data_IF_439307457904
#
_entry.id   IF_439307457904
#
_cell.length_a   1.000
_cell.length_b   1.000
_cell.length_c   1.000
_cell.angle_alpha   90.00
_cell.angle_beta   90.00
_cell.angle_gamma   90.00
#
_symmetry.space_group_name_H-M   'P 1'
#
loop_
_entity.id
_entity.type
_entity.pdbx_description
1 polymer ?
#
# COMPACT_ATOMS: atom_id res chain seq x y z
N UNK A 1 -26.56 -12.21 -15.88
CA UNK A 1 -25.39 -12.55 -15.21
C UNK A 1 -24.10 -13.21 -15.13
N UNK A 2 -23.70 -13.16 -14.61
CA UNK A 2 -22.29 -14.11 -14.21
C UNK A 2 -22.06 -15.17 -13.40
N UNK A 3 -23.22 -15.66 -12.11
CA UNK A 3 -23.40 -16.60 -11.22
C UNK A 3 -22.58 -16.20 -10.06
N UNK A 4 -21.83 -14.63 -10.16
CA UNK A 4 -21.05 -13.95 -9.10
C UNK A 4 -22.05 -13.87 -7.70
N UNK A 5 -21.04 -14.61 -6.89
CA UNK A 5 -21.34 -14.38 -5.05
C UNK A 5 -19.96 -13.32 -4.76
N UNK A 6 -20.63 -11.92 -3.92
CA UNK A 6 -19.54 -11.46 -3.32
C UNK A 6 -19.86 -11.22 -2.37
N UNK A 7 -18.19 -11.45 -1.28
CA UNK A 7 -18.53 -11.44 -0.27
C UNK A 7 -17.30 -10.57 0.54
N UNK A 8 -17.78 -9.79 1.41
CA UNK A 8 -16.50 -8.54 2.34
C UNK A 8 -16.35 -9.51 3.42
N UNK A 9 -15.15 -9.08 3.74
CA UNK A 9 -14.41 -9.52 5.16
C UNK A 9 -13.94 -8.48 6.01
N UNK A 10 -14.09 -8.27 7.37
CA UNK A 10 -13.64 -7.40 8.12
C UNK A 10 -12.26 -7.74 8.24
N UNK A 11 -10.95 -7.21 7.82
CA UNK A 11 -9.51 -7.92 8.12
C UNK A 11 -8.77 -6.64 8.99
N UNK A 12 -9.05 -5.60 9.11
CA UNK A 12 -8.35 -4.43 9.67
C UNK A 12 -9.05 -4.45 10.87
N UNK A 13 -7.94 -4.17 11.90
CA UNK A 13 -8.44 -3.87 13.35
C UNK A 13 -9.01 -2.44 13.90
N UNK A 14 -8.02 -1.54 13.31
CA UNK A 14 -7.80 -0.05 13.97
C UNK A 14 -9.15 0.32 13.32
N UNK A 15 -9.92 -0.29 12.41
CA UNK A 15 -11.19 0.23 11.68
C UNK A 15 -12.63 0.63 13.37
N UNK A 16 -13.38 2.02 12.87
CA UNK A 16 -14.45 1.97 14.22
C UNK A 16 -15.72 1.01 12.96
N UNK A 17 -16.31 -0.07 13.44
CA UNK A 17 -17.06 -0.95 13.14
C UNK A 17 -18.36 -0.06 13.34
N UNK A 18 -19.17 -0.12 11.97
CA UNK A 18 -20.53 0.04 11.96
C UNK A 18 -21.43 -0.90 10.94
N UNK A 19 -22.77 -0.26 10.58
CA UNK A 19 -23.44 -1.00 9.55
C UNK A 19 -22.79 -1.22 8.67
N UNK A 20 -22.06 -0.63 8.13
CA UNK A 20 -21.72 -0.29 6.52
C UNK A 20 -20.10 -0.35 6.86
N UNK A 21 -19.47 -1.00 7.64
CA UNK A 21 -17.90 -0.49 7.72
C UNK A 21 -17.94 -1.98 8.32
N UNK A 22 -17.07 -3.08 8.05
CA UNK A 22 -16.87 -4.37 8.62
C UNK A 22 -15.07 -3.95 9.00
N UNK A 23 -15.10 -4.66 10.36
CA UNK A 23 -13.40 -4.53 10.59
C UNK A 23 -13.36 -5.77 11.49
N UNK A 24 -11.70 -6.27 11.74
CA UNK A 24 -11.70 -7.33 12.74
C UNK A 24 -11.51 -7.16 14.18
N UNK A 25 -11.93 -8.18 15.49
CA UNK A 25 -11.10 -7.97 16.35
C UNK A 25 -10.57 -9.16 16.29
N UNK A 26 -8.93 -8.80 16.82
CA UNK A 26 -7.84 -9.55 16.51
C UNK A 26 -7.32 -9.61 17.85
N UNK A 27 -7.16 -10.96 18.10
CA UNK A 27 -6.25 -11.56 19.90
C UNK A 27 -4.99 -9.87 20.24
N UNK A 28 -4.81 -10.05 20.95
CA UNK A 28 -3.89 -9.13 21.37
C UNK A 28 -2.58 -9.17 22.13
N UNK A 29 -1.66 -9.43 21.73
CA UNK A 29 -0.02 -10.14 22.52
C UNK A 29 0.43 -9.50 23.89
N UNK A 30 0.52 -9.88 25.07
CA UNK A 30 0.60 -9.15 26.21
C UNK A 30 2.39 -9.35 26.08
N UNK A 31 2.69 -7.70 26.44
CA UNK A 31 4.13 -7.50 26.13
C UNK A 31 4.53 -7.08 27.65
N UNK A 32 3.98 -7.48 28.74
CA UNK A 32 3.80 -6.39 29.67
C UNK A 32 5.45 -7.47 30.57
N UNK A 33 5.58 -8.36 30.28
CA UNK A 33 7.04 -8.81 30.74
C UNK A 33 8.03 -8.83 29.31
N UNK A 34 8.42 -7.70 28.15
CA UNK A 34 9.08 -7.72 27.56
C UNK A 34 9.82 -6.08 28.41
N UNK A 35 11.51 -6.12 28.88
CA UNK A 35 11.99 -4.88 28.49
C UNK A 35 12.26 -4.25 28.02
N UNK A 36 12.15 -4.52 26.42
CA UNK A 36 11.74 -3.17 25.21
C UNK A 36 10.65 -3.89 24.78
N UNK A 37 9.22 -3.73 24.32
CA UNK A 37 8.34 -3.84 23.58
C UNK A 37 8.68 -3.66 22.36
N UNK A 38 9.63 -2.56 21.79
CA UNK A 38 9.20 -1.54 20.84
C UNK A 38 8.76 0.08 21.01
N UNK A 39 9.11 0.66 19.70
CA UNK A 39 7.77 1.65 19.09
C UNK A 39 7.11 1.58 18.43
N UNK A 40 6.03 2.33 18.30
CA UNK A 40 5.06 2.87 17.10
C UNK A 40 5.46 4.29 16.50
N UNK A 41 4.95 4.80 15.58
CA UNK A 41 5.18 5.69 14.68
C UNK A 41 3.77 6.09 14.12
N UNK A 42 3.41 7.96 14.13
CA UNK A 42 2.19 8.26 13.24
C UNK A 42 2.79 8.98 12.88
N UNK A 43 2.58 9.35 11.17
CA UNK A 43 3.18 10.60 10.23
C UNK A 43 1.70 11.39 10.35
N UNK A 44 1.56 12.22 10.44
CA UNK A 44 0.70 14.01 10.09
C UNK A 44 1.35 14.79 9.32
N UNK A 45 0.64 14.70 8.22
CA UNK A 45 -0.02 15.93 7.18
C UNK A 45 -0.89 16.25 7.24
N UNK A 46 -1.06 17.83 8.09
CA UNK A 46 -2.12 18.61 8.01
C UNK A 46 -2.38 19.16 6.82
N UNK A 47 -3.44 19.35 6.54
CA UNK A 47 -3.96 20.49 5.34
C UNK A 47 -4.65 21.63 5.90
N UNK A 48 -4.61 21.69 7.15
CA UNK A 48 -5.45 22.85 8.10
C UNK A 48 -4.48 23.40 8.92
N UNK A 49 -3.92 23.88 10.05
CA UNK A 49 -3.56 24.53 10.85
C UNK A 49 -4.22 24.13 11.78
N UNK A 50 -3.67 22.77 12.96
CA UNK A 50 -4.74 21.98 14.07
C UNK A 50 -3.33 22.02 15.28
N UNK A 51 -3.95 22.49 16.51
CA UNK A 51 -2.95 22.09 17.71
C UNK A 51 -3.40 20.67 18.66
N UNK A 52 -4.06 20.10 17.90
CA UNK A 52 -4.22 18.67 18.36
C UNK A 52 -4.53 17.52 17.48
N UNK A 53 -3.97 16.49 17.26
CA UNK A 53 -3.55 15.18 16.34
C UNK A 53 -3.52 14.03 17.31
N UNK A 54 -4.97 13.18 16.55
CA UNK A 54 -4.98 11.83 17.33
C UNK A 54 -3.53 11.10 16.67
N UNK A 55 -3.15 10.28 17.55
CA UNK A 55 -2.28 8.94 17.43
C UNK A 55 -2.61 7.48 16.59
N UNK A 56 -3.06 8.16 15.32
CA UNK A 56 -3.62 6.98 14.32
C UNK A 56 -3.35 7.92 13.08
N UNK A 57 -3.37 7.26 12.03
CA UNK A 57 -3.14 7.47 10.76
C UNK A 57 -4.75 7.96 10.48
N UNK A 58 -4.99 8.81 9.86
CA UNK A 58 -6.65 9.29 9.46
C UNK A 58 -7.60 9.42 10.76
N UNK A 59 -8.50 8.73 10.64
CA UNK A 59 -9.90 8.25 11.96
C UNK A 59 -10.00 7.12 12.32
N UNK A 60 -8.50 6.34 12.41
CA UNK A 60 -8.79 4.84 12.97
C UNK A 60 -8.58 5.38 14.41
N UNK A 61 -8.37 3.60 14.60
CA UNK A 61 -8.48 3.78 16.34
C UNK A 61 -6.54 4.18 16.48
N UNK A 62 -6.71 4.77 17.53
CA UNK A 62 -4.98 5.09 17.91
C UNK A 62 -4.49 3.93 18.70
N UNK A 63 -3.11 3.78 18.39
CA UNK A 63 -2.12 3.38 19.85
C UNK A 63 -1.97 4.01 20.49
N UNK A 64 -2.22 3.90 21.78
CA UNK A 64 -2.05 4.76 23.08
C UNK A 64 -0.80 4.63 23.17
N UNK A 65 -0.67 5.91 23.88
CA UNK A 65 0.94 6.04 24.36
C UNK A 65 1.27 5.72 25.45
N UNK A 66 1.83 4.56 26.29
CA UNK A 66 2.00 3.91 27.22
C UNK A 66 2.10 5.08 28.37
N UNK A 67 3.28 5.92 28.48
CA UNK A 67 3.23 6.73 29.41
C UNK A 67 3.05 8.24 28.97
N UNK A 68 2.40 8.97 29.14
CA UNK A 68 2.38 10.60 28.62
C UNK A 68 3.64 11.22 28.59
N UNK A 69 4.24 11.07 29.84
CA UNK A 69 5.64 11.92 30.42
C UNK A 69 6.84 11.17 29.89
N UNK A 70 6.63 10.21 28.41
CA UNK A 70 8.05 9.42 28.68
C UNK A 70 9.02 10.57 27.91
N UNK A 71 10.48 10.44 28.53
CA UNK A 71 11.09 11.57 28.39
C UNK A 71 11.81 10.69 26.65
N UNK A 72 11.63 9.64 26.33
CA UNK A 72 12.22 8.79 25.05
C UNK A 72 11.16 9.32 24.06
N UNK A 73 9.87 9.57 23.90
CA UNK A 73 9.39 9.81 23.15
C UNK A 73 9.68 11.02 22.50
N UNK A 74 9.69 10.87 20.88
CA UNK A 74 9.93 12.43 19.75
C UNK A 74 9.21 12.76 18.91
N UNK A 75 9.44 13.96 18.65
CA UNK A 75 8.56 14.37 17.36
C UNK A 75 9.19 14.98 16.77
N UNK A 76 9.21 14.74 15.46
CA UNK A 76 10.07 15.68 13.69
C UNK A 76 8.84 16.25 13.00
N UNK A 77 9.59 17.09 12.50
CA UNK A 77 9.24 18.38 11.02
C UNK A 77 9.92 18.02 10.14
N UNK A 78 9.31 17.35 9.11
CA UNK A 78 10.08 18.54 7.73
C UNK A 78 9.34 18.88 6.60
N UNK A 79 9.65 19.92 5.81
CA UNK A 79 9.35 20.49 4.81
C UNK A 79 8.37 19.88 3.91
N UNK A 80 8.93 18.77 3.38
CA UNK A 80 8.89 17.82 2.42
C UNK A 80 9.53 16.01 2.71
N UNK A 81 8.84 15.55 2.18
CA UNK A 81 9.16 13.41 2.66
C UNK A 81 10.58 13.65 2.75
N UNK A 82 11.68 13.79 1.71
CA UNK A 82 12.65 14.21 1.67
C UNK A 82 13.55 15.47 2.29
N UNK A 83 12.96 16.15 3.15
CA UNK A 83 13.00 17.14 3.63
C UNK A 83 14.18 17.01 4.76
N UNK A 84 15.03 17.81 5.48
CA UNK A 84 15.59 17.67 6.57
C UNK A 84 14.46 17.76 7.91
N UNK A 85 15.26 17.01 8.34
CA UNK A 85 14.75 16.61 9.76
C UNK A 85 15.03 17.06 10.99
N UNK A 86 13.72 17.81 11.49
CA UNK A 86 14.33 18.60 12.19
C UNK A 86 13.65 18.25 13.70
N UNK A 87 14.22 18.07 14.73
CA UNK A 87 13.21 17.36 15.99
C UNK A 87 12.69 18.42 16.62
N UNK A 88 11.40 18.58 17.35
CA UNK A 88 10.61 19.61 18.08
C UNK A 88 11.05 18.99 19.56
N UNK A 89 11.52 20.53 19.97
CA UNK A 89 11.76 20.08 21.55
C UNK A 89 10.53 19.98 22.35
N UNK A 90 10.67 19.09 23.35
CA UNK A 90 9.86 18.31 23.87
C UNK A 90 9.15 19.17 24.97
N UNK A 91 9.70 20.30 25.00
CA UNK A 91 8.83 21.48 26.01
C UNK A 91 7.58 21.82 25.02
N UNK A 92 7.35 22.34 24.04
CA UNK A 92 6.56 22.67 22.98
C UNK A 92 5.73 21.41 22.45
N UNK A 93 5.43 20.32 22.95
CA UNK A 93 4.27 18.96 23.05
C UNK A 93 4.24 18.35 23.92
N UNK A 94 3.09 17.56 23.91
CA UNK A 94 2.97 16.32 24.50
C UNK A 94 1.84 15.52 24.33
N UNK A 95 1.74 14.73 25.13
CA UNK A 95 0.40 13.78 25.13
C UNK A 95 -1.02 14.41 25.69
N UNK A 96 -1.20 14.73 24.87
CA UNK A 96 -2.76 15.61 25.47
C UNK A 96 -3.89 16.39 24.13
N UNK A 97 -4.40 16.86 24.92
CA UNK A 97 -5.83 17.54 23.59
C UNK A 97 -6.25 18.80 24.09
N UNK A 98 -6.15 19.68 23.21
CA UNK A 98 -6.75 20.97 23.58
C UNK A 98 -8.65 20.83 23.52
N UNK A 99 -8.45 21.48 24.21
CA UNK A 99 -10.32 21.10 24.60
C UNK A 99 -10.97 22.86 24.63
N UNK A 100 -12.28 22.94 25.08
CA UNK A 100 -12.40 24.75 24.97
C UNK A 100 -12.32 24.97 26.84
N UNK A 101 -11.41 24.10 27.35
CA UNK A 101 -11.08 24.25 29.17
C UNK A 101 -9.70 23.82 29.18
N UNK A 102 -9.24 24.31 28.06
CA UNK A 102 -7.59 24.18 27.83
C UNK A 102 -7.28 22.80 27.73
N UNK A 103 -6.11 22.88 28.26
CA UNK A 103 -5.02 21.11 27.23
C UNK A 103 -5.25 20.62 28.01
N UNK A 104 -5.90 19.38 28.10
CA UNK A 104 -5.96 18.46 28.98
C UNK A 104 -5.15 16.85 28.73
N UNK A 105 -4.65 16.18 29.58
CA UNK A 105 -3.99 15.05 28.83
C UNK A 105 -4.61 13.86 28.22
N UNK A 106 -3.88 13.51 27.61
CA UNK A 106 -4.19 12.59 26.72
C UNK A 106 -3.37 11.38 26.15
N UNK A 107 -3.65 10.19 26.47
CA UNK A 107 -3.10 9.00 25.90
C UNK A 107 -3.21 8.54 24.28
N UNK A 108 -4.42 9.75 23.42
CA UNK A 108 -4.88 8.65 22.39
C UNK A 108 -4.19 10.31 21.23
N UNK A 109 -4.24 11.63 21.86
CA UNK A 109 -3.70 12.46 21.06
C UNK A 109 -2.10 13.09 21.10
N UNK A 110 -1.76 13.96 20.21
CA UNK A 110 -0.66 14.79 20.17
C UNK A 110 -1.35 16.37 20.48
N UNK A 111 -0.59 16.92 21.39
CA UNK A 111 -0.58 18.46 21.34
C UNK A 111 0.65 19.55 20.81
N UNK A 112 0.60 19.99 19.98
CA UNK A 112 2.06 20.77 19.40
C UNK A 112 1.65 22.71 20.16
N UNK A 113 2.40 23.13 20.79
CA UNK A 113 2.07 24.46 20.83
C UNK A 113 2.40 25.26 19.83
N UNK A 114 1.66 26.46 19.34
CA UNK A 114 2.14 27.00 18.10
C UNK A 114 1.23 25.94 16.92
N UNK A 115 1.28 24.94 16.97
CA UNK A 115 0.16 23.97 16.30
C UNK A 115 1.37 23.13 15.04
N UNK A 116 0.54 22.01 14.40
CA UNK A 116 1.03 21.25 13.12
C UNK A 116 0.54 22.33 11.89
N UNK A 117 1.89 22.56 11.09
CA UNK A 117 1.50 23.48 9.86
C UNK A 117 0.69 22.73 8.68
N UNK A 118 -0.03 23.43 7.60
CA UNK A 118 -0.56 22.85 6.55
C UNK A 118 0.87 22.41 5.43
N UNK A 119 0.86 21.58 4.79
CA UNK A 119 2.10 21.15 3.97
C UNK A 119 3.34 20.60 4.58
N UNK A 120 3.50 20.72 6.01
CA UNK A 120 4.68 20.04 6.70
C UNK A 120 4.30 18.44 6.83
N UNK A 121 5.93 17.82 7.14
CA UNK A 121 5.26 16.25 7.49
C UNK A 121 5.89 16.57 9.14
N UNK A 122 4.93 15.82 10.10
CA UNK A 122 5.43 15.62 11.27
C UNK A 122 5.17 13.87 11.37
N UNK A 123 6.24 13.52 12.30
CA UNK A 123 6.53 12.07 12.82
C UNK A 123 6.59 12.18 14.23
N UNK A 124 5.72 11.34 14.83
CA UNK A 124 5.85 10.98 16.12
C UNK A 124 6.24 9.68 16.43
N UNK A 125 7.03 9.51 16.95
CA UNK A 125 7.64 8.20 17.63
C UNK A 125 7.77 8.19 18.74
N UNK A 126 7.01 7.01 19.49
CA UNK A 126 6.48 6.80 20.71
C UNK A 126 6.11 5.23 21.19
N UNK A 127 6.45 4.95 23.11
CA UNK A 127 6.16 3.54 23.28
C UNK A 127 4.57 3.29 23.67
N UNK A 128 3.77 2.47 22.79
CA UNK A 128 2.51 1.65 23.42
C UNK A 128 2.64 0.34 23.65
N UNK A 129 1.80 -0.09 24.42
CA UNK A 129 1.80 -1.56 24.62
C UNK A 129 0.06 -2.00 24.04
N UNK A 130 -0.05 -1.71 24.06
CA UNK A 130 -1.46 -2.22 23.26
C UNK A 130 -0.99 -2.91 22.04
N UNK A 131 -0.81 -4.01 21.58
CA UNK A 131 -0.38 -4.89 20.32
C UNK A 131 -1.18 -6.08 20.05
N UNK A 132 -2.42 -5.41 19.20
CA UNK A 132 -3.03 -6.44 18.05
C UNK A 132 -1.98 -7.01 17.11
N UNK A 133 -2.95 -7.95 17.44
CA UNK A 133 -2.09 -9.19 16.39
C UNK A 133 -3.10 -8.71 14.64
N UNK A 134 -2.11 -8.02 14.11
CA UNK A 134 -2.60 -7.10 13.11
C UNK A 134 -2.26 -8.22 11.83
N UNK A 135 -1.50 -9.34 11.50
CA UNK A 135 -1.54 -10.31 10.97
C UNK A 135 -2.67 -11.18 10.70
N UNK A 136 -3.42 -11.47 12.26
CA UNK A 136 -4.76 -12.02 11.67
C UNK A 136 -5.64 -11.45 10.82
N UNK A 137 -5.91 -11.05 10.37
CA UNK A 137 -6.43 -10.17 9.17
C UNK A 137 -5.93 -10.94 8.30
N UNK A 138 -4.80 -11.08 7.63
CA UNK A 138 -4.53 -12.20 6.17
C UNK A 138 -5.06 -13.30 6.37
N UNK A 139 -4.89 -14.34 8.19
CA UNK A 139 -4.97 -15.36 8.53
C UNK A 139 -6.73 -15.37 8.12
N UNK A 140 -7.53 -14.39 8.55
CA UNK A 140 -9.31 -14.50 8.54
C UNK A 140 -9.69 -14.34 7.20
N UNK A 141 -8.84 -13.36 6.19
CA UNK A 141 -8.81 -13.93 4.84
C UNK A 141 -8.53 -14.43 4.26
N UNK A 142 -7.41 -15.77 4.68
CA UNK A 142 -7.34 -17.21 3.82
C UNK A 142 -8.45 -18.22 4.47
N UNK A 143 -9.03 -18.37 6.02
CA UNK A 143 -9.67 -19.30 6.70
C UNK A 143 -11.25 -18.96 5.62
N UNK A 144 -11.92 -17.42 6.15
CA UNK A 144 -13.19 -17.36 5.51
C UNK A 144 -13.48 -17.69 3.74
N UNK A 145 -12.14 -17.52 3.19
CA UNK A 145 -12.42 -17.71 1.57
C UNK A 145 -12.25 -19.14 1.60
N UNK A 146 -11.71 -20.05 1.84
CA UNK A 146 -11.22 -21.46 2.54
C UNK A 146 -12.92 -22.48 2.56
N UNK A 147 -13.01 -21.81 3.91
CA UNK A 147 -14.82 -22.01 4.19
C UNK A 147 -15.82 -21.45 3.11
N UNK A 148 -15.82 -20.91 2.78
CA UNK A 148 -16.42 -20.48 1.54
C UNK A 148 -16.64 -21.59 -0.04
N UNK A 149 -15.38 -21.52 -0.12
CA UNK A 149 -14.67 -22.62 -1.00
C UNK A 149 -15.41 -24.33 -0.96
N UNK A 150 -15.17 -24.68 0.54
CA UNK A 150 -14.64 -25.98 0.56
C UNK A 150 -16.16 -26.75 1.63
N UNK A 151 -16.64 -25.86 2.69
CA UNK A 151 -16.86 -25.95 3.37
C UNK A 151 -18.65 -25.30 3.41
N UNK A 152 -18.91 -24.36 2.64
CA UNK A 152 -20.37 -23.78 2.96
C UNK A 152 -21.23 -24.60 2.74
N UNK A 153 -21.20 -24.97 1.04
CA UNK A 153 -22.53 -26.26 1.03
C UNK A 153 -22.81 -27.04 2.24
N UNK A 154 -22.08 -27.21 3.51
CA UNK A 154 -22.28 -28.24 4.35
C UNK A 154 -23.41 -27.40 5.02
N UNK A 155 -22.30 -26.16 5.94
CA UNK A 155 -23.17 -25.61 6.72
C UNK A 155 -24.21 -24.20 6.16
N UNK A 156 -23.72 -24.35 5.42
CA UNK A 156 -24.85 -22.87 5.14
C UNK A 156 -25.10 -22.94 3.54
N UNK A 157 -26.38 -24.71 2.91
CA UNK A 157 -26.50 -25.13 1.85
C UNK A 157 -27.08 -23.47 0.82
N UNK A 158 -27.70 -23.41 1.32
CA UNK A 158 -28.85 -21.73 0.85
C UNK A 158 -27.57 -20.65 -0.29
N UNK A 159 -26.10 -20.61 0.53
CA UNK A 159 -25.05 -19.91 -0.48
C UNK A 159 -25.02 -20.61 -1.55
N UNK A 160 -25.17 -21.99 -1.57
CA UNK A 160 -24.65 -22.50 -2.92
C UNK A 160 -23.46 -22.82 -3.17
N UNK A 161 -22.77 -23.66 -3.85
CA UNK A 161 -21.58 -24.49 -4.30
C UNK A 161 -20.73 -23.19 -4.60
N UNK A 162 -19.41 -23.55 -4.48
CA UNK A 162 -18.56 -22.09 -4.56
C UNK A 162 -17.07 -23.23 -5.19
N UNK A 163 -16.74 -23.26 -7.26
CA UNK A 163 -15.60 -23.97 -7.60
C UNK A 163 -14.73 -23.09 -7.49
N UNK A 164 -15.43 -22.23 -7.46
CA UNK A 164 -13.45 -20.89 -7.79
C UNK A 164 -13.95 -19.86 -6.76
N UNK A 165 -12.36 -19.05 -6.24
CA UNK A 165 -12.79 -17.73 -5.47
C UNK A 165 -11.47 -16.87 -6.10
N UNK A 166 -11.58 -15.83 -6.70
CA UNK A 166 -11.37 -14.69 -6.47
C UNK A 166 -10.96 -13.59 -5.75
N UNK A 167 -9.95 -13.10 -5.49
CA UNK A 167 -9.19 -12.04 -4.80
C UNK A 167 -9.18 -11.06 -5.29
N UNK A 168 -10.52 -9.78 -5.29
CA UNK A 168 -9.90 -8.48 -5.49
C UNK A 168 -9.66 -7.52 -4.23
N UNK A 169 -8.51 -6.42 -4.60
CA UNK A 169 -7.78 -5.72 -4.24
C UNK A 169 -7.92 -4.16 -4.80
N UNK A 170 -8.08 -3.32 -3.82
CA UNK A 170 -7.38 -1.78 -4.26
C UNK A 170 -6.46 -1.37 -3.46
N UNK A 171 -5.54 -0.70 -3.75
CA UNK A 171 -4.47 0.38 -3.11
C UNK A 171 -4.15 -0.86 -2.34
N UNK A 172 -4.88 -0.42 -1.00
CA UNK A 172 -4.61 -0.86 0.76
C UNK A 172 -4.78 -2.31 -0.02
N UNK A 173 -6.00 -2.93 0.09
CA UNK A 173 -6.60 -4.25 -0.06
C UNK A 173 -5.72 -4.89 -1.43
N UNK A 174 -5.38 -3.98 -2.34
CA UNK A 174 -4.45 -4.71 -3.52
C UNK A 174 -2.93 -5.37 -2.71
N UNK A 175 -2.54 -4.26 -2.03
CA UNK A 175 -1.27 -4.46 -0.97
C UNK A 175 -1.22 -5.79 -0.38
N UNK A 176 -2.78 -5.86 0.66
CA UNK A 176 -2.79 -7.08 1.15
C UNK A 176 -3.36 -8.37 0.46
N UNK A 177 -3.31 -8.60 -0.55
CA UNK A 177 -3.04 -9.94 -1.81
C UNK A 177 -1.64 -9.84 -2.10
N UNK A 178 -1.25 -8.60 -2.19
CA UNK A 178 0.40 -9.06 -2.33
C UNK A 178 1.14 -9.54 -1.19
N UNK A 179 0.69 -8.76 -0.08
CA UNK A 179 1.57 -9.57 1.20
C UNK A 179 1.18 -11.12 1.53
N UNK A 180 -0.46 -11.13 1.36
CA UNK A 180 -0.96 -12.09 1.04
C UNK A 180 0.25 -13.83 0.43
N UNK A 181 0.41 -13.37 -0.69
CA UNK A 181 1.51 -14.24 -1.57
C UNK A 181 2.56 -14.22 -0.80
N UNK A 182 3.55 -13.40 -0.15
CA UNK A 182 4.93 -12.99 0.39
C UNK A 182 4.97 -14.02 1.42
N UNK A 183 3.69 -14.00 1.69
CA UNK A 183 3.94 -15.00 3.32
C UNK A 183 3.00 -16.53 3.24
N UNK A 184 2.93 -17.22 1.70
CA UNK A 184 2.60 -18.14 1.39
C UNK A 184 1.07 -18.73 1.77
N UNK A 185 0.00 -17.54 2.10
CA UNK A 185 -1.00 -17.79 2.57
C UNK A 185 -2.02 -18.15 1.61
N UNK A 186 -1.84 -18.61 0.24
CA UNK A 186 -2.62 -18.99 -0.80
C UNK A 186 -3.03 -20.60 -0.46
N UNK A 187 -2.50 -20.94 0.90
CA UNK A 187 -2.71 -22.88 1.00
C UNK A 187 -3.36 -22.48 2.57
N UNK A 188 -4.03 -23.36 3.03
CA UNK A 188 -5.06 -23.46 4.25
C UNK A 188 -4.15 -24.51 4.97
N UNK A 189 -4.91 -24.63 6.44
CA UNK A 189 -4.19 -25.49 7.05
C UNK A 189 -4.62 -27.15 6.66
N UNK A 190 -5.37 -27.33 5.84
CA UNK A 190 -5.22 -28.59 5.56
C UNK A 190 -4.93 -28.74 3.73
N UNK A 191 -3.55 -27.81 3.48
CA UNK A 191 -3.01 -27.86 2.25
C UNK A 191 -3.95 -27.93 1.01
N UNK A 192 -5.08 -27.06 0.53
CA UNK A 192 -5.73 -26.76 0.06
C UNK A 192 -5.49 -25.71 -0.43
N UNK A 193 -5.83 -25.12 -2.02
CA UNK A 193 -5.56 -23.91 -2.56
C UNK A 193 -6.66 -22.89 -1.92
N UNK A 194 -6.62 -21.74 -1.61
CA UNK A 194 -7.26 -20.76 -1.06
C UNK A 194 -8.00 -19.90 -2.02
N UNK A 195 -7.08 -18.93 -2.82
CA UNK A 195 -8.00 -18.20 -4.35
C UNK A 195 -7.28 -19.10 -5.38
N UNK A 196 -7.82 -18.64 -6.86
CA UNK A 196 -7.61 -19.60 -7.96
C UNK A 196 -6.75 -18.05 -8.77
N UNK A 197 -7.69 -16.99 -8.67
CA UNK A 197 -7.44 -15.90 -9.28
C UNK A 197 -7.42 -14.67 -8.21
N UNK A 198 -6.47 -13.68 -8.58
CA UNK A 198 -6.19 -12.82 -7.71
C UNK A 198 -5.82 -11.73 -8.76
N UNK A 199 -6.67 -10.47 -8.42
CA UNK A 199 -6.65 -9.22 -9.27
C UNK A 199 -6.35 -7.71 -8.25
N UNK A 200 -5.20 -7.49 -8.10
CA UNK A 200 -4.69 -6.34 -7.41
C UNK A 200 -4.44 -5.62 -8.12
N UNK A 201 -4.94 -4.57 -7.75
CA UNK A 201 -5.27 -2.94 -8.33
C UNK A 201 -4.52 -2.17 -7.58
N UNK A 202 -4.05 -1.01 -8.79
CA UNK A 202 -3.43 0.47 -7.87
C UNK A 202 -2.45 -0.14 -6.67
N UNK A 203 -1.64 -1.26 -6.54
CA UNK A 203 -1.18 -1.92 -5.40
C UNK A 203 0.09 -1.10 -5.81
N UNK A 204 1.12 -0.74 -6.88
CA UNK A 204 1.98 -0.98 -7.08
C UNK A 204 3.02 -1.95 -7.04
N UNK A 205 4.28 -1.86 -6.34
CA UNK A 205 5.41 -2.93 -6.36
C UNK A 205 5.22 -3.50 -4.64
N UNK A 206 4.76 -2.48 -3.86
CA UNK A 206 4.98 -2.45 -2.55
C UNK A 206 3.97 -3.47 -1.84
N UNK A 207 3.99 -4.34 -0.56
CA UNK A 207 3.50 -4.88 -0.37
C UNK A 207 2.68 -4.17 1.17
N UNK A 208 2.49 -4.38 1.97
CA UNK A 208 1.77 -3.67 3.07
C UNK A 208 1.81 -4.25 4.50
N UNK A 209 2.24 -3.23 5.13
CA UNK A 209 2.48 -3.10 6.64
C UNK A 209 1.79 -3.56 7.53
N UNK A 210 1.14 -4.88 6.96
CA UNK A 210 0.27 -5.41 7.69
C UNK A 210 0.49 -6.85 8.63
N UNK A 211 2.09 -7.43 8.86
CA UNK A 211 2.62 -8.27 9.96
C UNK A 211 3.82 -8.00 10.53
N UNK A 212 3.86 -6.92 11.53
CA UNK A 212 4.74 -6.21 11.91
C UNK A 212 4.12 -5.95 13.40
N UNK A 213 4.33 -5.56 14.95
CA UNK A 213 4.60 -5.60 15.87
C UNK A 213 4.04 -3.88 15.50
N UNK A 214 2.98 -3.20 16.42
CA UNK A 214 2.06 -1.89 16.28
C UNK A 214 1.67 -1.98 14.87
N UNK A 215 1.49 -2.65 14.12
CA UNK A 215 0.96 -1.95 12.64
C UNK A 215 -0.44 -1.61 12.54
N UNK A 216 -0.61 -0.81 11.95
CA UNK A 216 -1.31 0.55 11.67
C UNK A 216 -1.37 0.15 9.58
N UNK A 217 -2.88 -0.48 9.38
CA UNK A 217 -2.55 -0.99 8.27
C UNK A 217 -2.77 0.14 7.18
N UNK A 218 -3.57 1.25 7.53
CA UNK A 218 -3.87 2.22 7.29
C UNK A 218 -2.93 3.34 6.47
N UNK A 219 -0.82 3.34 7.10
CA UNK A 219 -0.26 3.78 7.11
C UNK A 219 0.06 3.28 5.58
N UNK A 220 0.75 4.78 4.69
CA UNK A 220 1.31 4.76 3.34
C UNK A 220 2.42 5.56 3.45
N UNK A 221 2.54 6.44 4.20
CA UNK A 221 3.80 7.49 3.14
C UNK A 221 5.30 6.93 4.15
N UNK A 222 5.46 7.22 5.73
CA UNK A 222 6.24 6.75 5.92
C UNK A 222 6.82 5.65 5.89
N UNK A 223 8.47 5.58 5.60
CA UNK A 223 8.92 4.18 5.76
C UNK A 223 8.64 2.90 6.77
N UNK A 224 8.60 1.98 6.01
CA UNK A 224 8.22 0.96 7.28
C UNK A 224 8.26 -0.55 6.61
N UNK A 225 8.06 -1.16 7.00
CA UNK A 225 7.85 -3.16 6.49
C UNK A 225 7.02 -3.15 4.98
N UNK A 226 5.95 -2.55 5.18
CA UNK A 226 5.01 -1.80 3.94
C UNK A 226 6.50 -1.31 2.29
N UNK A 227 7.03 -1.39 2.55
CA UNK A 227 8.29 -0.15 1.25
C UNK A 227 9.62 -1.03 1.51
N UNK A 228 9.48 -2.28 1.97
CA UNK A 228 10.57 -3.41 1.58
C UNK A 228 10.73 -4.68 0.78
N UNK A 229 11.90 -4.70 0.30
CA UNK A 229 11.88 -5.59 -0.88
C UNK A 229 11.61 -7.05 -0.41
N UNK A 230 11.00 -7.70 -1.02
CA UNK A 230 10.83 -8.08 -2.42
C UNK A 230 9.37 -6.84 -2.97
N UNK A 231 9.49 -6.69 -4.30
CA UNK A 231 8.42 -6.24 -5.19
C UNK A 231 8.06 -7.19 -6.59
N UNK A 232 9.02 -8.20 -6.74
CA UNK A 232 8.50 -8.87 -8.12
C UNK A 232 8.24 -10.58 -7.57
N UNK A 233 7.66 -11.12 -7.93
CA UNK A 233 6.88 -12.09 -8.25
C UNK A 233 7.81 -13.01 -7.74
N UNK A 234 8.71 -13.78 -9.15
CA UNK A 234 10.03 -14.18 -9.20
C UNK A 234 11.09 -13.82 -8.08
N UNK A 235 12.14 -14.64 -7.53
CA UNK A 235 13.13 -14.53 -6.77
C UNK A 235 14.25 -13.84 -7.43
N UNK A 236 13.99 -12.41 -6.55
CA UNK A 236 15.45 -11.37 -7.28
C UNK A 236 16.42 -11.41 -5.99
N UNK A 237 17.68 -10.78 -6.42
CA UNK A 237 18.44 -10.05 -5.90
C UNK A 237 18.40 -9.04 -5.24
N UNK A 238 18.36 -8.18 -4.24
CA UNK A 238 18.03 -7.31 -3.47
C UNK A 238 19.64 -6.21 -4.08
N UNK A 239 20.20 -5.19 -4.61
CA UNK A 239 21.16 -4.88 -5.11
C UNK A 239 21.45 -3.76 -3.78
N UNK A 240 21.14 -3.25 -2.92
CA UNK A 240 21.46 -2.58 -1.64
C UNK A 240 21.41 -3.33 -0.47
N UNK A 241 20.86 -4.89 -0.32
CA UNK A 241 20.90 -5.52 0.52
C UNK A 241 21.85 -7.01 0.39
N UNK A 242 21.49 -7.96 1.39
CA UNK A 242 22.34 -9.36 1.26
C UNK A 242 20.85 -10.40 0.95
N UNK A 243 19.55 -9.38 0.52
CA UNK A 243 18.06 -10.07 0.75
C UNK A 243 18.29 -10.53 -0.98
N UNK A 244 17.63 -12.16 -0.99
CA UNK A 244 17.27 -12.99 -2.16
C UNK A 244 15.21 -13.49 -1.99
N UNK A 245 14.61 -13.01 -2.41
CA UNK A 245 13.35 -13.17 -2.17
C UNK A 245 12.13 -12.34 -3.25
N UNK A 246 11.29 -13.34 -3.47
CA UNK A 246 10.19 -12.67 -4.08
C UNK A 246 8.68 -13.55 -3.86
N UNK A 247 7.67 -12.72 -4.47
CA UNK A 247 6.10 -12.61 -3.60
C UNK A 247 5.50 -14.09 -3.94
N UNK A 248 6.30 -15.16 -4.69
CA UNK A 248 5.78 -16.41 -5.12
C UNK A 248 6.71 -17.72 -4.33
N UNK A 249 7.71 -17.08 -3.77
CA UNK A 249 8.65 -18.45 -3.51
C UNK A 249 8.41 -18.96 -2.69
N UNK A 250 7.74 -18.71 -1.52
CA UNK A 250 6.85 -19.74 -0.89
C UNK A 250 5.68 -20.57 -1.33
N UNK A 251 5.35 -20.25 -2.63
CA UNK A 251 4.09 -21.09 -3.21
C UNK A 251 4.57 -21.92 -4.35
N UNK A 252 5.73 -22.22 -4.05
CA UNK A 252 6.37 -22.50 -5.75
C UNK A 252 5.87 -23.14 -6.27
N UNK A 253 5.37 -24.61 -5.74
CA UNK A 253 4.29 -25.35 -6.24
C UNK A 253 3.03 -25.23 -6.81
N UNK A 254 2.55 -25.80 -7.95
CA UNK A 254 1.88 -25.18 -8.81
C UNK A 254 0.36 -25.43 -8.06
N UNK A 255 0.05 -26.45 -7.52
CA UNK A 255 -0.83 -26.24 -6.76
C UNK A 255 -1.43 -25.46 -6.09
N UNK A 256 -0.38 -24.49 -5.31
CA UNK A 256 -0.49 -23.20 -4.08
C UNK A 256 -0.48 -22.11 -5.58
N UNK A 257 -0.02 -21.93 -6.47
CA UNK A 257 0.11 -20.81 -7.00
C UNK A 257 -1.48 -20.07 -7.64
N UNK A 258 -1.75 -18.69 -7.22
CA UNK A 258 -2.93 -18.32 -7.97
C UNK A 258 -2.81 -18.12 -9.28
N UNK A 259 -3.72 -17.75 -10.73
CA UNK A 259 -3.11 -16.74 -11.62
C UNK A 259 -3.22 -15.47 -11.12
N UNK A 260 -2.73 -14.62 -11.67
CA UNK A 260 -2.39 -13.26 -11.24
C UNK A 260 -2.58 -12.30 -11.52
N UNK A 261 -3.30 -11.40 -11.96
CA UNK A 261 -3.50 -10.48 -12.88
C UNK A 261 -3.15 -9.22 -12.14
N UNK A 262 -1.89 -8.08 -12.19
CA UNK A 262 -1.81 -6.65 -11.38
C UNK A 262 -2.41 -5.86 -12.73
N UNK A 263 -3.09 -4.71 -11.72
CA UNK A 263 -3.38 -3.48 -12.53
C UNK A 263 -2.87 -2.41 -11.82
N UNK A 264 -2.00 -1.44 -12.99
CA UNK A 264 -1.92 -0.31 -12.01
C UNK A 264 -2.29 0.91 -12.91
N UNK A 265 -2.03 2.18 -12.39
CA UNK A 265 -2.36 3.66 -12.98
C UNK A 265 -1.12 3.92 -13.48
N UNK A 266 -1.18 5.66 -13.47
CA UNK A 266 0.48 5.75 -14.13
C UNK A 266 0.81 6.70 -12.73
N UNK A 267 -0.22 6.85 -11.45
CA UNK A 267 0.21 7.30 -10.24
C UNK A 267 0.59 6.14 -9.66
N UNK A 268 0.91 4.97 -9.65
CA UNK A 268 1.58 3.82 -9.19
C UNK A 268 3.00 3.90 -9.78
N UNK A 269 3.41 4.11 -10.70
CA UNK A 269 4.46 4.49 -11.76
C UNK A 269 5.52 5.81 -10.96
N UNK A 270 4.55 6.77 -11.03
CA UNK A 270 4.88 8.28 -10.20
C UNK A 270 5.24 8.42 -8.92
N UNK A 271 4.55 7.74 -8.22
CA UNK A 271 4.73 6.90 -6.67
C UNK A 271 6.04 6.68 -6.53
N UNK A 272 6.67 5.81 -7.44
CA UNK A 272 8.00 4.91 -7.39
C UNK A 272 7.92 3.63 -7.72
N UNK A 273 7.05 2.80 -7.20
CA UNK A 273 7.44 1.17 -7.55
C UNK A 273 6.83 0.72 -8.07
N UNK A 274 6.01 1.24 -9.23
CA UNK A 274 4.87 0.52 -10.45
C UNK A 274 6.31 0.05 -10.91
N UNK A 275 7.53 0.18 -11.82
CA UNK A 275 8.32 -0.37 -12.17
C UNK A 275 8.74 -1.77 -11.74
N UNK A 276 9.15 -1.32 -10.60
CA UNK A 276 9.43 -2.59 -9.86
C UNK A 276 9.23 -3.97 -9.65
N UNK A 277 7.64 -4.03 -10.37
CA UNK A 277 7.00 -4.83 -10.40
C UNK A 277 7.46 -5.92 -11.30
N UNK A 278 8.22 -5.53 -12.00
CA UNK A 278 8.18 -5.98 -14.12
C UNK A 278 10.01 -5.77 -14.41
N UNK A 279 10.53 -5.00 -13.46
CA UNK A 279 12.26 -4.35 -13.67
C UNK A 279 13.02 -4.96 -12.20
N UNK A 280 14.41 -5.80 -12.39
CA UNK A 280 15.06 -5.49 -11.26
C UNK A 280 14.80 -4.37 -10.73
N UNK A 281 15.40 -4.14 -9.13
CA UNK A 281 15.33 -3.23 -8.19
C UNK A 281 16.47 -2.25 -8.65
N UNK A 282 17.41 -2.22 -9.47
CA UNK A 282 18.29 -1.14 -10.18
C UNK A 282 17.59 -0.77 -11.52
N UNK A 283 16.65 -0.85 -12.00
CA UNK A 283 16.13 -0.27 -13.22
C UNK A 283 16.72 -0.57 -14.31
N UNK A 284 17.49 -1.80 -14.48
CA UNK A 284 18.37 -1.90 -15.26
C UNK A 284 18.30 -3.00 -16.44
N UNK A 285 16.98 -4.08 -15.81
CA UNK A 285 17.28 -5.13 -17.04
C UNK A 285 15.15 -5.33 -16.41
N UNK A 286 14.90 -5.41 -17.56
CA UNK A 286 13.35 -5.84 -17.65
C UNK A 286 13.13 -7.31 -17.00
N UNK A 287 12.08 -8.00 -16.27
CA UNK A 287 12.11 -9.28 -15.52
C UNK A 287 10.76 -9.61 -16.40
N UNK A 288 10.74 -10.96 -16.28
CA UNK A 288 9.79 -11.79 -17.50
C UNK A 288 9.01 -11.97 -15.85
N UNK A 289 7.91 -12.33 -16.00
CA UNK A 289 7.09 -12.92 -15.09
C UNK A 289 7.09 -14.50 -15.65
N UNK A 290 6.16 -15.20 -14.83
CA UNK A 290 5.73 -16.85 -14.90
C UNK A 290 5.05 -16.39 -15.47
N UNK A 291 4.90 -16.64 -17.08
CA UNK A 291 3.46 -15.99 -17.89
C UNK A 291 2.67 -17.16 -17.98
N UNK A 292 2.66 -18.49 -17.01
CA UNK A 292 1.89 -19.43 -17.29
C UNK A 292 1.23 -18.45 -15.63
N UNK A 293 0.95 -17.75 -14.80
CA UNK A 293 0.59 -17.25 -13.14
C UNK A 293 -0.04 -15.89 -13.32
N UNK A 294 0.68 -15.48 -14.42
CA UNK A 294 1.18 -14.08 -14.25
C UNK A 294 0.82 -12.79 -15.18
N UNK A 295 -0.02 -11.91 -15.01
CA UNK A 295 -0.16 -10.68 -15.78
C UNK A 295 -0.09 -9.27 -15.56
N UNK A 296 0.64 -8.46 -15.95
CA UNK A 296 0.77 -6.85 -15.65
C UNK A 296 0.07 -6.26 -16.62
N UNK A 297 -0.88 -5.25 -16.25
CA UNK A 297 -1.50 -4.38 -17.69
C UNK A 297 -1.35 -3.09 -16.11
N UNK A 298 -0.99 -1.97 -17.54
CA UNK A 298 -0.70 -0.71 -16.98
C UNK A 298 -1.77 -0.23 -17.50
N UNK A 299 -2.90 1.26 -17.31
CA UNK A 299 -3.62 1.43 -17.26
C UNK A 299 -2.71 3.23 -17.61
N UNK A 300 -2.42 3.33 -18.95
CA UNK A 300 -1.76 4.77 -19.57
C UNK A 300 -2.48 5.71 -19.32
N UNK A 301 -1.95 7.13 -18.44
CA UNK A 301 -2.37 8.58 -18.45
C UNK A 301 -3.56 8.40 -17.07
N UNK A 302 -3.90 7.49 -16.60
CA UNK A 302 -4.64 7.75 -15.52
C UNK A 302 -4.07 8.00 -13.62
N UNK A 303 -5.33 7.95 -13.33
CA UNK A 303 -4.49 8.42 -11.62
C UNK A 303 -5.15 6.82 -10.99
N UNK A 304 -5.12 7.24 -9.77
CA UNK A 304 -4.98 6.57 -8.93
C UNK A 304 -6.56 5.84 -8.40
N UNK A 305 -7.60 6.60 -8.86
CA UNK A 305 -8.78 6.39 -8.77
C UNK A 305 -9.34 6.68 -9.96
N UNK A 306 -10.43 6.23 -10.60
CA UNK A 306 -10.96 6.00 -11.63
C UNK A 306 -11.86 7.56 -12.21
N UNK A 307 -11.34 8.12 -13.10
CA UNK A 307 -12.14 9.43 -13.48
C UNK A 307 -13.25 9.60 -13.56
N UNK A 308 -13.98 10.76 -13.72
CA UNK A 308 -15.46 11.24 -13.28
C UNK A 308 -15.63 12.37 -14.55
N UNK A 309 -16.80 12.32 -14.64
CA UNK A 309 -17.20 13.70 -15.53
C UNK A 309 -18.45 13.97 -14.27
N UNK A 310 -18.77 15.73 -14.75
CA UNK A 310 -17.86 16.44 -15.32
C UNK A 310 -16.40 16.35 -14.37
N UNK A 311 -15.37 17.01 -15.26
CA UNK A 311 -14.10 17.19 -14.38
C UNK A 311 -14.79 18.81 -13.65
N UNK A 312 -13.88 18.25 -11.82
CA UNK A 312 -14.06 19.15 -11.23
C UNK A 312 -12.74 19.10 -9.91
N UNK A 313 -12.60 20.62 -9.26
CA UNK A 313 -11.51 20.32 -8.58
C UNK A 313 -11.89 20.29 -7.23
N UNK A 314 -12.04 18.76 -6.79
CA UNK A 314 -13.06 18.96 -5.42
C UNK A 314 -11.64 18.56 -4.49
N UNK A 315 -11.63 18.73 -2.96
CA UNK A 315 -11.04 18.31 -2.05
C UNK A 315 -11.16 17.09 -1.92
N UNK A 316 -9.94 15.96 -1.54
CA UNK A 316 -10.20 14.84 -1.33
C UNK A 316 -10.93 14.41 -0.29
N UNK A 317 -10.33 12.63 0.83
CA UNK A 317 -11.09 12.95 1.68
C UNK A 317 -10.70 13.08 2.81
N UNK A 318 -9.48 13.73 3.14
CA UNK A 318 -9.07 14.56 4.00
C UNK A 318 -8.75 15.77 3.79
N UNK A 319 -9.64 16.58 2.77
CA UNK A 319 -9.65 17.93 3.10
C UNK A 319 -8.66 18.51 2.19
N UNK A 320 -7.56 17.71 1.18
CA UNK A 320 -6.67 17.83 0.68
C UNK A 320 -7.06 18.60 -1.01
N UNK A 321 -6.53 19.76 -1.21
CA UNK A 321 -7.50 20.31 -2.83
C UNK A 321 -6.06 19.88 -3.41
N UNK A 322 -6.36 19.00 -4.42
CA UNK A 322 -5.27 19.22 -5.76
C UNK A 322 -5.30 20.50 -6.32
N UNK A 323 -3.31 20.37 -6.70
CA UNK A 323 -3.03 21.90 -7.79
C UNK A 323 -3.77 22.03 -8.78
N UNK A 324 -4.02 21.09 -9.58
CA UNK A 324 -4.94 21.09 -10.70
C UNK A 324 -6.27 19.69 -10.74
N UNK A 325 -7.33 19.94 -11.74
CA UNK A 325 -8.44 19.05 -11.44
C UNK A 325 -8.18 18.14 -12.24
N UNK A 326 -8.26 16.79 -11.16
CA UNK A 326 -8.16 15.66 -11.62
C UNK A 326 -8.52 14.81 -12.87
N UNK A 327 -7.94 14.15 -13.81
CA UNK A 327 -7.74 13.44 -14.55
C UNK A 327 -9.66 12.87 -14.88
N UNK A 328 -10.44 13.01 -16.19
CA UNK A 328 -11.75 12.33 -16.25
C UNK A 328 -11.54 11.10 -16.50
N UNK A 329 -10.68 10.27 -17.29
CA UNK A 329 -10.28 9.06 -18.11
C UNK A 329 -11.03 7.79 -16.64
N UNK A 330 -11.62 7.14 -17.00
CA UNK A 330 -12.36 5.94 -16.47
C UNK A 330 -11.68 4.51 -16.96
N UNK A 331 -10.87 4.14 -16.50
CA UNK A 331 -10.72 3.29 -16.42
C UNK A 331 -11.16 2.14 -15.98
N UNK A 332 -12.56 2.35 -15.22
CA UNK A 332 -13.57 0.87 -15.05
C UNK A 332 -13.73 -0.34 -16.03
N UNK A 333 -13.79 0.01 -17.15
CA UNK A 333 -14.23 -0.78 -18.66
C UNK A 333 -12.86 -1.93 -18.27
N UNK A 334 -11.57 -1.36 -18.22
CA UNK A 334 -10.51 -1.84 -18.41
C UNK A 334 -10.41 -3.08 -17.14
N UNK A 335 -10.49 -2.72 -15.92
CA UNK A 335 -10.62 -3.17 -15.06
C UNK A 335 -11.96 -4.42 -15.20
N UNK A 336 -13.09 -4.02 -15.08
CA UNK A 336 -14.17 -5.51 -15.59
C UNK A 336 -13.79 -6.16 -16.51
N UNK A 337 -12.97 -5.41 -17.59
CA UNK A 337 -12.07 -6.68 -18.60
C UNK A 337 -11.25 -7.21 -18.12
N UNK A 338 -10.01 -7.07 -17.07
CA UNK A 338 -8.98 -8.16 -16.05
C UNK A 338 -10.18 -9.12 -15.52
N UNK A 339 -10.70 -8.33 -14.46
CA UNK A 339 -11.68 -9.28 -14.19
C UNK A 339 -12.26 -10.89 -14.90
N UNK A 340 -13.18 -10.16 -16.31
CA UNK A 340 -13.79 -11.07 -16.65
C UNK A 340 -12.44 -12.00 -17.37
N UNK A 341 -11.18 -11.18 -18.00
CA UNK A 341 -10.14 -12.49 -18.44
C UNK A 341 -9.58 -13.16 -17.00
N UNK A 342 -9.45 -12.62 -16.05
CA UNK A 342 -9.08 -13.44 -14.91
C UNK A 342 -9.82 -14.73 -15.01
N UNK A 343 -11.21 -14.48 -14.62
CA UNK A 343 -12.24 -15.21 -14.57
C UNK A 343 -12.09 -16.60 -15.49
N UNK A 344 -12.01 -16.09 -16.76
CA UNK A 344 -12.00 -16.74 -17.83
C UNK A 344 -10.81 -18.03 -17.76
N UNK A 345 -10.05 -16.97 -17.46
CA UNK A 345 -8.43 -17.96 -16.81
C UNK A 345 -8.55 -19.07 -16.07
N UNK A 346 -9.06 -18.64 -14.97
CA UNK A 346 -9.06 -20.04 -14.12
C UNK A 346 -10.22 -21.18 -14.01
N UNK A 347 -11.29 -20.55 -14.83
CA UNK A 347 -12.54 -21.52 -14.91
C UNK A 347 -12.50 -22.27 -16.32
N UNK A 348 -11.75 -21.75 -17.31
CA UNK A 348 -11.87 -22.24 -18.76
C UNK A 348 -10.59 -22.25 -19.21
N UNK A 349 -9.25 -21.76 -18.93
CA UNK A 349 -8.17 -22.23 -19.26
C UNK A 349 -7.49 -21.48 -20.15
N UNK A 350 -8.79 -20.14 -20.34
CA UNK A 350 -8.51 -19.61 -21.75
C UNK A 350 -7.46 -18.13 -21.22
N UNK A 351 -6.05 -18.36 -21.81
CA UNK A 351 -5.00 -17.13 -21.60
C UNK A 351 -5.63 -15.57 -21.97
N UNK A 352 -5.25 -15.19 -20.88
CA UNK A 352 -5.70 -13.55 -21.20
C UNK A 352 -4.45 -12.89 -22.10
N UNK A 353 -4.88 -11.45 -23.02
CA UNK A 353 -4.28 -11.07 -23.31
C UNK A 353 -2.72 -11.12 -23.10
N UNK A 354 -1.76 -10.86 -23.73
CA UNK A 354 0.17 -10.81 -23.10
C UNK A 354 0.02 -9.41 -22.03
N UNK A 355 0.80 -9.04 -21.26
CA UNK A 355 1.15 -8.23 -20.56
C UNK A 355 1.60 -7.10 -21.25
N UNK A 356 1.03 -5.82 -20.63
CA UNK A 356 1.16 -4.56 -21.63
C UNK A 356 1.10 -3.16 -20.44
N UNK A 357 2.77 -3.22 -20.52
CA UNK A 357 3.95 -2.19 -19.54
C UNK A 357 4.66 -1.39 -20.07
N UNK A 358 5.31 -0.65 -19.51
CA UNK A 358 6.49 0.25 -20.35
C UNK A 358 7.37 -0.97 -19.97
N UNK A 359 8.60 -1.04 -20.82
CA UNK A 359 9.33 -2.26 -21.42
C UNK A 359 10.95 -1.13 -21.36
N UNK A 360 12.59 -1.53 -20.40
CA UNK A 360 13.49 -0.76 -20.84
C UNK A 360 13.64 -1.17 -21.77
N UNK A 361 14.27 -2.91 -23.16
CA UNK A 361 14.28 -3.41 -23.74
C UNK A 361 13.56 -2.70 -25.26
N UNK A 362 12.36 -2.33 -25.34
CA UNK A 362 11.83 -1.18 -26.17
C UNK A 362 11.87 0.21 -25.96
N UNK A 363 12.65 0.38 -24.84
CA UNK A 363 12.81 1.97 -24.46
C UNK A 363 11.50 2.71 -23.92
N UNK A 364 10.66 2.34 -23.52
CA UNK A 364 9.38 2.53 -23.15
C UNK A 364 9.07 2.93 -21.39
N UNK A 365 9.95 1.92 -21.23
CA UNK A 365 10.24 2.32 -19.48
C UNK A 365 11.70 3.28 -19.67
N UNK A 366 11.90 4.69 -19.13
CA UNK A 366 12.51 6.10 -18.91
C UNK A 366 12.33 6.19 -17.28
N UNK A 367 13.46 7.20 -17.20
CA UNK A 367 13.40 7.78 -15.88
C UNK A 367 12.83 8.81 -15.60
N UNK A 368 11.75 9.56 -14.60
CA UNK A 368 11.31 10.46 -14.47
C UNK A 368 11.35 11.78 -15.50
N UNK A 369 12.94 12.15 -14.93
CA UNK A 369 13.29 13.38 -15.53
C UNK A 369 13.06 13.43 -16.94
N UNK A 370 13.16 12.44 -17.62
CA UNK A 370 13.09 12.06 -19.31
C UNK A 370 11.88 12.85 -19.33
N UNK A 371 10.77 12.46 -19.05
CA UNK A 371 9.02 12.55 -19.08
C UNK A 371 9.55 13.43 -18.46
N UNK A 372 9.63 14.29 -17.30
CA UNK A 372 9.67 15.97 -16.60
C UNK A 372 10.53 16.99 -17.97
N UNK A 373 11.13 16.72 -18.71
CA UNK A 373 11.94 17.14 -19.73
C UNK A 373 11.25 17.89 -20.77
N UNK A 374 9.95 16.50 -21.12
CA UNK A 374 9.20 16.83 -22.43
C UNK A 374 7.97 17.92 -21.92
N UNK A 375 7.30 17.76 -20.45
CA UNK A 375 6.57 18.31 -19.51
C UNK A 375 7.00 20.21 -20.07
N UNK A 376 8.15 20.44 -19.43
CA UNK A 376 8.81 21.21 -19.18
C UNK A 376 8.77 22.03 -20.48
N UNK A 377 8.74 21.66 -21.86
CA UNK A 377 8.28 21.96 -23.02
C UNK A 377 7.31 22.45 -23.30
N UNK A 378 6.42 22.38 -22.53
CA UNK A 378 4.60 22.33 -22.59
C UNK A 378 4.48 23.80 -22.52
N UNK A 379 3.70 24.45 -23.08
CA UNK A 379 3.40 26.28 -22.81
C UNK A 379 2.17 25.97 -21.88
N UNK A 380 2.74 27.16 -20.66
CA UNK A 380 1.59 26.89 -19.46
C UNK A 380 1.91 25.86 -18.11
N UNK A 381 2.90 24.85 -18.39
CA UNK A 381 2.55 23.50 -17.98
C UNK A 381 3.17 23.92 -16.31
N UNK A 382 3.02 23.46 -15.28
CA UNK A 382 3.39 23.33 -14.32
C UNK A 382 4.24 22.20 -13.97
N UNK A 383 5.43 21.69 -14.08
CA UNK A 383 6.04 20.54 -13.87
C UNK A 383 5.97 20.72 -12.08
N UNK A 384 6.60 19.62 -11.43
CA UNK A 384 6.34 18.95 -10.49
C UNK A 384 7.98 19.32 -10.39
N UNK A 385 8.03 19.93 -8.92
CA UNK A 385 9.48 19.63 -8.36
C UNK A 385 10.42 18.51 -8.34
N UNK A 386 11.26 18.14 -9.35
CA UNK A 386 12.06 16.55 -9.37
C UNK A 386 12.43 16.62 -8.36
N UNK A 387 12.56 17.23 -7.05
CA UNK A 387 13.52 16.77 -5.61
C UNK A 387 12.63 16.60 -4.74
N UNK A 388 11.03 16.99 -4.78
CA UNK A 388 10.52 16.18 -4.21
C UNK A 388 9.28 15.28 -4.36
N UNK A 389 9.80 14.86 -5.43
CA UNK A 389 8.75 13.56 -6.07
C UNK A 389 9.63 12.01 -4.93
N UNK A 390 8.37 11.18 -5.16
CA UNK A 390 8.57 10.42 -3.67
C UNK A 390 9.61 8.87 -4.47
N UNK A 391 9.90 8.54 -3.78
CA UNK A 391 10.76 7.15 -3.86
C UNK A 391 10.92 6.19 -3.31
N UNK A 392 11.35 5.08 -3.37
CA UNK A 392 11.62 3.83 -2.72
C UNK A 392 13.01 3.87 -2.71
N UNK A 393 13.07 3.91 -1.18
CA UNK A 393 14.71 2.90 -0.63
C UNK A 393 14.52 2.20 0.21
N UNK A 394 16.05 1.43 0.09
CA UNK A 394 16.46 0.30 0.91
C UNK A 394 16.53 0.99 2.69
N UNK A 395 16.11 0.22 3.68
CA UNK A 395 16.07 0.89 4.91
C UNK A 395 16.67 0.15 5.54
N UNK A 396 16.55 0.40 6.79
CA UNK A 396 17.22 -0.83 8.04
C UNK A 396 16.38 0.07 9.32
N UNK A 397 15.49 -0.96 9.53
CA UNK A 397 14.27 -1.45 10.46
C UNK A 397 14.75 -1.87 12.01
N UNK A 398 16.42 -2.09 11.91
CA UNK A 398 16.83 -2.48 13.13
C UNK A 398 17.04 -3.96 13.76
N UNK A 399 17.94 -4.57 14.67
CA UNK A 399 18.27 -6.13 14.06
C UNK A 399 16.74 -6.92 14.59
N UNK A 400 16.09 -6.18 14.83
CA UNK A 400 14.77 -7.20 15.14
C UNK A 400 13.68 -6.47 14.44
N UNK A 401 14.27 -6.71 12.99
CA UNK A 401 13.06 -6.48 12.15
C UNK A 401 12.11 -8.10 11.62
N UNK A 402 13.44 -8.93 11.82
CA UNK A 402 12.91 -9.91 10.91
C UNK A 402 11.92 -11.06 12.20
N UNK A 403 11.84 -10.37 13.48
CA UNK A 403 10.39 -10.73 14.52
C UNK A 403 9.14 -9.52 14.22
N UNK A 404 9.69 -8.39 13.15
CA UNK A 404 8.52 -7.77 12.88
C UNK A 404 8.44 -6.55 13.73
N UNK A 405 9.74 -6.11 14.84
CA UNK A 405 9.52 -5.27 15.21
C UNK A 405 11.07 -4.13 15.04
N UNK A 406 10.60 -2.97 14.67
CA UNK A 406 10.82 -1.62 14.19
C UNK A 406 11.81 -0.70 14.77
N UNK A 407 12.23 0.10 14.40
CA UNK A 407 13.33 1.14 14.85
C UNK A 407 12.72 2.30 14.24
N UNK A 408 12.47 3.27 15.03
CA UNK A 408 11.83 4.62 14.48
C UNK A 408 12.83 6.23 14.31
N UNK A 409 12.89 7.17 14.31
CA UNK A 409 12.69 7.35 12.38
C UNK A 409 13.47 6.22 11.57
N UNK A 410 12.66 5.53 10.65
CA UNK A 410 13.61 4.91 9.73
C UNK A 410 15.07 4.93 9.35
N UNK A 411 15.80 4.34 9.44
CA UNK A 411 17.17 5.11 8.39
C UNK A 411 16.49 4.20 7.26
N UNK A 412 16.72 5.36 5.83
CA UNK A 412 16.70 5.04 4.45
C UNK A 412 18.14 5.13 3.98
N UNK A 413 18.45 4.04 3.20
CA UNK A 413 19.74 4.69 2.12
C UNK A 413 19.46 4.51 0.66
N UNK A 414 20.08 3.84 0.00
CA UNK A 414 19.88 3.82 -1.38
C UNK A 414 18.43 3.90 -1.94
N UNK A 415 18.16 4.94 -3.10
CA UNK A 415 17.01 4.49 -4.13
C UNK A 415 17.04 3.34 -4.78
N UNK A 416 15.72 2.74 -4.62
CA UNK A 416 15.33 1.71 -5.98
C UNK A 416 15.05 2.46 -7.46
N UNK A 417 15.11 1.58 -8.45
CA UNK A 417 14.66 2.58 -9.29
C UNK A 417 13.76 2.91 -9.50
N UNK A 418 12.92 3.98 -10.29
CA UNK A 418 11.76 4.63 -10.61
C UNK A 418 11.39 4.95 -12.18
N UNK A 419 11.14 4.01 -12.50
CA UNK A 419 10.70 4.25 -14.02
C UNK A 419 9.44 4.23 -14.45
N UNK A 420 9.01 5.18 -15.25
CA UNK A 420 7.36 5.52 -15.76
C UNK A 420 7.39 4.71 -17.15
N UNK A 421 6.23 5.24 -17.81
CA UNK A 421 6.15 5.35 -19.49
C UNK A 421 6.39 6.51 -19.88
N UNK A 422 7.37 6.24 -20.76
CA UNK A 422 7.73 7.58 -21.92
C UNK A 422 6.63 8.05 -22.25
N UNK A 423 6.43 9.56 -22.74
CA UNK A 423 5.64 10.20 -23.35
C UNK A 423 5.96 10.26 -24.79
N UNK A 424 5.03 11.02 -25.79
CA UNK A 424 5.06 11.81 -26.62
C UNK A 424 5.01 13.44 -26.11
N UNK A 425 5.41 14.31 -27.53
CA UNK A 425 5.69 15.22 -27.51
C UNK A 425 4.55 16.42 -27.08
N UNK A 426 2.72 15.95 -26.96
CA UNK A 426 2.24 15.85 -26.69
C UNK A 426 2.15 15.82 -25.11
N UNK A 427 2.99 14.81 -24.27
CA UNK A 427 2.91 14.42 -23.12
C UNK A 427 2.26 13.01 -22.88
N UNK A 428 1.15 12.48 -24.05
CA UNK A 428 0.85 11.06 -23.98
C UNK A 428 1.37 9.98 -23.48
N UNK A 429 1.48 8.86 -22.67
CA UNK A 429 1.98 7.75 -22.14
C UNK A 429 2.25 7.18 -23.71
N UNK A 430 3.49 6.64 -24.02
CA UNK A 430 3.81 5.62 -25.22
C UNK A 430 3.78 4.03 -24.82
N UNK A 431 3.29 3.55 -23.30
CA UNK A 431 3.15 2.73 -23.09
C UNK A 431 2.07 2.00 -22.08
N UNK A 432 1.48 0.95 -22.29
CA UNK A 432 0.23 1.01 -21.15
C UNK A 432 -0.78 0.33 -22.58
N UNK A 433 -1.94 0.41 -22.03
CA UNK A 433 -3.34 0.32 -22.16
C UNK A 433 -3.94 1.59 -22.15
N UNK A 434 -4.00 2.46 -23.53
CA UNK A 434 -4.34 3.36 -23.61
C UNK A 434 -5.95 3.12 -23.64
N UNK A 435 -6.57 3.87 -23.18
CA UNK A 435 -8.52 3.90 -23.12
C UNK A 435 -8.49 5.31 -24.84
N UNK A 436 -10.14 4.68 -25.04
CA UNK A 436 -10.40 5.77 -26.26
C UNK A 436 -10.54 7.21 -26.15
N UNK A 437 -10.71 7.34 -24.81
CA UNK A 437 -11.08 9.09 -24.12
C UNK A 437 -10.50 10.07 -23.99
#
# INVERSE_FOLDING_TARGET
ERGLTVASIGWQWDVYQSDVLMGLNPPSADLSGESNAGQTVVEIRPNEMATTWLLADRVHKPLKAKNISNPDATLYVKDFEDGEETAIPRENWKFAKETPVGVIPSEEHIYLNGGFEPGKCYQVVYETTESPIAGSGLIALRDVTSFLKYESEQLLPDLGDFNHAIGYGVSQTGRMLRHFLYLGLNVDESGRKVFDGLLPHVAGGRVGAFNHRFAQPSNQSYPSFGHQFPFHDEELKDPFTEKSDGLLKKLADDHSRPKVMYTNSSAEYWRGDGSLMHTDPSGLNDIEHAAEFVRVYHFAGTQHGAGTLPQSNEPGAEGAFPLFAPNIIDYSPLLRAAFVNLQKWITNEIEPPDSKHPRIDDGTAVERDDVLNVFDQLPEQVTPDRSKLWVIRAMDLGGRSENGVGIYPTKEYERYACLVSSVDMDGNELSGIRLPD
#
